data_IF_437618589905
#
_entry.id   IF_437618589905
#
_cell.length_a   1.000
_cell.length_b   1.000
_cell.length_c   1.000
_cell.angle_alpha   90.00
_cell.angle_beta   90.00
_cell.angle_gamma   90.00
#
_symmetry.space_group_name_H-M   'P 1'
#
loop_
_entity.id
_entity.type
_entity.pdbx_description
1 polymer ?
#
# COMPACT_ATOMS: atom_id res chain seq x y z
N UNK A 1 -0.95 2.37 -28.27
CA UNK A 1 -1.82 2.72 -26.97
C UNK A 1 -2.65 1.59 -26.33
N UNK A 2 -2.54 1.13 -25.14
CA UNK A 2 -3.19 0.23 -24.20
C UNK A 2 -4.37 1.44 -23.80
N UNK A 3 -5.48 1.13 -23.98
CA UNK A 3 -6.08 2.08 -23.26
C UNK A 3 -6.44 1.63 -22.05
N UNK A 4 -5.82 1.88 -21.13
CA UNK A 4 -5.65 1.64 -19.29
C UNK A 4 -7.07 2.02 -19.06
N UNK A 5 -8.39 0.82 -19.41
CA UNK A 5 -9.31 0.94 -18.85
C UNK A 5 -8.81 0.85 -16.96
N UNK A 6 -9.22 1.99 -16.52
CA UNK A 6 -9.21 2.12 -14.81
C UNK A 6 -9.99 1.21 -14.02
N UNK A 7 -9.39 0.62 -13.55
CA UNK A 7 -9.94 -0.59 -12.94
C UNK A 7 -10.93 0.13 -11.31
N UNK A 8 -12.02 -0.93 -11.86
CA UNK A 8 -13.25 -0.45 -10.78
C UNK A 8 -13.06 -1.16 -9.47
N UNK A 9 -13.72 -0.73 -8.34
CA UNK A 9 -14.10 -1.49 -6.62
C UNK A 9 -15.08 -1.36 -6.17
N UNK A 10 -15.60 -2.39 -5.72
CA UNK A 10 -16.90 -2.04 -4.92
C UNK A 10 -16.69 -2.68 -3.51
N UNK A 11 -17.01 -2.08 -2.62
CA UNK A 11 -16.77 -1.47 -1.20
C UNK A 11 -17.76 -2.74 -0.99
N UNK A 12 -17.26 -3.95 -0.06
CA UNK A 12 -18.40 -4.90 0.62
C UNK A 12 -18.29 -5.00 2.40
N UNK A 13 -18.70 -4.46 2.94
CA UNK A 13 -18.56 -4.31 3.94
C UNK A 13 -17.19 -4.01 4.84
N UNK A 14 -16.58 -2.98 3.96
CA UNK A 14 -15.44 -2.33 4.50
C UNK A 14 -14.09 -2.95 4.09
N UNK A 15 -14.21 -3.77 3.11
CA UNK A 15 -13.48 -4.59 2.14
C UNK A 15 -13.50 -3.97 0.56
N UNK A 16 -12.51 -4.00 0.14
CA UNK A 16 -12.61 -3.15 -1.45
C UNK A 16 -12.03 -4.53 -2.56
N UNK A 17 -12.99 -4.77 -3.45
CA UNK A 17 -12.67 -5.67 -4.33
C UNK A 17 -12.85 -5.11 -5.72
N UNK A 18 -11.55 -5.64 -6.40
CA UNK A 18 -11.51 -5.10 -7.31
C UNK A 18 -12.60 -6.23 -8.06
N UNK A 19 -13.27 -5.15 -9.91
CA UNK A 19 -14.04 -5.98 -10.38
C UNK A 19 -13.55 -5.73 -12.22
N UNK A 20 -14.44 -6.54 -12.88
CA UNK A 20 -14.10 -6.90 -14.37
C UNK A 20 -15.56 -6.07 -14.77
N UNK A 21 -15.45 -5.39 -15.73
CA UNK A 21 -16.53 -4.91 -16.58
C UNK A 21 -17.47 -3.72 -16.38
N UNK A 22 -18.83 -3.74 -16.35
CA UNK A 22 -19.26 -2.68 -16.59
C UNK A 22 -20.11 -2.33 -15.03
N UNK A 23 -19.67 -2.73 -14.15
CA UNK A 23 -20.58 -2.50 -12.86
C UNK A 23 -19.94 -0.97 -11.83
N UNK A 24 -20.71 -0.97 -11.12
CA UNK A 24 -21.09 0.32 -10.67
C UNK A 24 -19.32 1.22 -10.18
N UNK A 25 -19.12 2.32 -10.39
CA UNK A 25 -17.63 2.67 -10.48
C UNK A 25 -17.30 3.61 -8.49
N UNK A 26 -16.77 2.92 -7.95
CA UNK A 26 -16.27 3.63 -6.83
C UNK A 26 -14.80 4.23 -7.64
N UNK A 27 -14.03 5.24 -6.98
CA UNK A 27 -12.63 6.24 -7.14
C UNK A 27 -12.10 4.97 -6.49
N UNK A 28 -10.65 4.72 -6.85
CA UNK A 28 -9.21 4.24 -6.60
C UNK A 28 -9.37 4.23 -4.79
N UNK A 29 -9.20 3.29 -4.21
CA UNK A 29 -8.73 3.45 -2.80
C UNK A 29 -8.25 4.78 -2.62
N UNK A 30 -8.58 5.51 -1.66
CA UNK A 30 -8.23 7.19 -1.38
C UNK A 30 -7.07 6.66 -0.73
N UNK A 31 -6.37 8.00 -0.08
CA UNK A 31 -5.16 7.36 1.29
C UNK A 31 -5.63 6.96 2.30
N UNK A 32 -4.75 6.08 2.94
CA UNK A 32 -5.50 5.30 3.89
C UNK A 32 -4.47 3.42 4.25
N UNK A 33 -4.74 3.08 5.49
CA UNK A 33 -3.68 1.88 5.51
C UNK A 33 -5.06 0.62 5.54
N UNK A 34 -4.40 -0.38 4.47
CA UNK A 34 -4.89 -1.45 3.71
C UNK A 34 -4.82 -2.87 4.56
N UNK A 35 -5.38 -3.43 4.73
CA UNK A 35 -4.41 -4.86 4.48
C UNK A 35 -5.28 -5.96 3.76
N UNK A 36 -4.62 -6.64 2.91
CA UNK A 36 -4.61 -7.67 1.91
C UNK A 36 -5.71 -8.46 2.06
N UNK A 37 -6.71 -8.83 1.84
CA UNK A 37 -8.15 -9.70 2.56
C UNK A 37 -8.54 -10.51 1.46
N UNK A 38 -8.36 -11.93 1.77
CA UNK A 38 -8.75 -12.90 1.03
C UNK A 38 -10.21 -13.58 1.59
N UNK A 39 -11.21 -13.83 0.91
CA UNK A 39 -12.40 -13.67 1.30
C UNK A 39 -12.57 -15.67 1.78
N UNK A 40 -13.42 -16.18 2.54
CA UNK A 40 -13.62 -17.62 2.99
C UNK A 40 -14.58 -18.26 2.03
N UNK A 41 -14.26 -19.62 2.33
CA UNK A 41 -15.08 -20.66 1.54
C UNK A 41 -15.15 -20.56 0.17
N UNK A 42 -15.94 -20.59 -0.67
CA UNK A 42 -16.20 -20.69 -2.38
C UNK A 42 -15.78 -19.27 -2.52
N UNK A 43 -15.67 -18.09 -1.64
CA UNK A 43 -15.37 -16.77 -2.41
C UNK A 43 -14.36 -16.29 -2.03
N UNK A 44 -12.97 -17.03 -2.98
CA UNK A 44 -11.54 -16.83 -2.47
C UNK A 44 -11.22 -15.17 -3.05
N UNK A 45 -12.30 -14.16 -3.42
CA UNK A 45 -11.55 -13.00 -4.04
C UNK A 45 -10.81 -12.34 -2.75
N UNK A 46 -9.55 -11.92 -3.63
CA UNK A 46 -9.09 -11.03 -3.00
C UNK A 46 -9.17 -9.27 -3.05
N UNK A 47 -9.31 -8.66 -1.55
CA UNK A 47 -9.30 -7.06 -1.84
C UNK A 47 -8.86 -6.65 -0.67
N UNK A 48 -8.75 -5.29 -0.54
CA UNK A 48 -8.20 -4.38 0.34
C UNK A 48 -9.13 -3.67 1.07
N UNK A 49 -9.12 -4.22 2.50
CA UNK A 49 -9.47 -3.82 3.97
C UNK A 49 -9.27 -3.13 4.42
N UNK A 50 -9.84 -1.44 4.62
CA UNK A 50 -9.54 -1.05 5.24
C UNK A 50 -8.95 -0.67 6.86
N UNK A 51 -8.01 -0.40 7.17
CA UNK A 51 -7.93 -0.98 8.73
C UNK A 51 -8.21 1.02 9.54
N UNK A 52 -7.19 1.71 8.92
CA UNK A 52 -6.88 2.78 9.66
C UNK A 52 -6.96 4.36 8.26
N UNK A 53 -6.96 5.49 8.61
CA UNK A 53 -6.19 6.36 7.63
C UNK A 53 -4.51 6.67 7.78
N UNK A 54 -4.66 6.64 8.96
CA UNK A 54 -3.06 6.52 9.48
C UNK A 54 -2.42 5.77 10.30
N UNK A 55 -1.07 5.64 10.61
CA UNK A 55 -0.41 4.90 11.32
C UNK A 55 -0.44 5.64 12.68
N UNK A 56 -1.13 5.19 13.87
CA UNK A 56 -1.16 5.85 14.86
C UNK A 56 -0.28 5.68 15.85
N UNK A 57 0.30 6.33 17.20
CA UNK A 57 1.57 5.67 17.96
C UNK A 57 0.95 6.32 19.18
N UNK A 58 0.81 5.33 20.10
CA UNK A 58 0.56 5.27 21.65
C UNK A 58 1.30 5.47 22.28
N UNK A 59 2.70 5.63 22.14
CA UNK A 59 3.87 6.48 22.81
C UNK A 59 5.16 7.38 22.31
N UNK A 60 5.14 8.32 22.72
CA UNK A 60 6.26 9.16 22.46
C UNK A 60 7.28 8.76 21.34
N UNK A 61 7.62 9.14 20.15
CA UNK A 61 8.48 8.61 19.39
C UNK A 61 9.87 9.49 19.15
N UNK A 62 10.59 9.15 19.52
CA UNK A 62 12.12 10.02 19.64
C UNK A 62 12.32 9.97 18.13
N UNK A 63 13.18 10.88 17.82
CA UNK A 63 13.85 11.05 16.85
C UNK A 63 15.34 10.54 16.76
N UNK A 64 15.04 9.50 15.90
CA UNK A 64 16.34 8.37 15.59
C UNK A 64 16.65 8.89 14.22
N UNK A 65 16.94 10.27 13.87
CA UNK A 65 17.84 10.60 12.22
C UNK A 65 17.38 9.83 11.39
N UNK A 66 16.37 9.47 11.17
CA UNK A 66 15.79 9.37 10.09
C UNK A 66 15.29 10.12 8.39
N UNK A 67 15.10 11.63 9.37
CA UNK A 67 14.57 12.64 8.32
C UNK A 67 15.66 12.25 6.72
N UNK A 68 16.65 12.39 7.25
CA UNK A 68 17.09 12.57 5.47
C UNK A 68 17.20 11.54 4.77
N UNK A 69 16.96 10.05 5.53
CA UNK A 69 16.84 9.06 4.54
C UNK A 69 15.57 9.38 4.06
N UNK A 70 14.38 10.09 4.53
CA UNK A 70 12.87 10.14 4.28
C UNK A 70 13.00 10.93 3.41
N UNK A 71 13.80 12.09 3.22
CA UNK A 71 13.85 13.34 2.48
C UNK A 71 14.63 12.47 1.09
N UNK A 72 15.61 11.29 1.20
CA UNK A 72 15.87 10.80 0.06
C UNK A 72 14.76 10.28 -0.83
N UNK A 73 14.01 9.16 0.20
CA UNK A 73 13.28 8.43 -0.58
C UNK A 73 12.53 8.90 -1.38
N UNK A 74 11.45 10.29 -0.61
CA UNK A 74 10.42 10.75 -1.40
C UNK A 74 10.95 11.55 -2.21
N UNK A 75 12.14 12.31 -2.32
CA UNK A 75 12.60 12.73 -3.70
C UNK A 75 13.37 11.86 -5.16
N UNK A 76 13.31 10.55 -4.73
CA UNK A 76 13.85 9.65 -5.52
C UNK A 76 12.00 9.03 -6.06
N UNK A 77 11.56 8.85 -5.63
CA UNK A 77 10.10 8.44 -5.71
C UNK A 77 9.38 9.74 -6.40
N UNK A 78 9.23 10.73 -6.60
CA UNK A 78 8.91 12.06 -7.07
C UNK A 78 9.63 12.61 -7.99
N UNK A 79 11.47 12.49 -8.53
CA UNK A 79 11.66 12.27 -9.39
C UNK A 79 11.26 12.24 -10.67
N UNK A 80 11.30 12.58 -12.07
CA UNK A 80 10.98 12.54 -13.17
C UNK A 80 11.41 11.36 -13.97
N UNK A 81 12.34 11.28 -13.90
CA UNK A 81 13.25 10.03 -14.67
C UNK A 81 12.49 8.51 -14.08
N UNK A 82 12.14 8.50 -12.36
CA UNK A 82 11.62 7.86 -11.61
C UNK A 82 10.10 7.00 -11.97
N UNK A 83 9.35 8.43 -12.07
CA UNK A 83 8.26 8.57 -12.87
C UNK A 83 8.04 7.52 -14.33
N UNK A 84 9.08 8.46 -15.33
CA UNK A 84 9.19 8.20 -16.67
C UNK A 84 9.39 6.49 -16.64
N UNK A 85 10.41 6.28 -16.40
CA UNK A 85 11.08 4.83 -16.31
C UNK A 85 9.97 3.71 -15.65
N UNK A 86 8.61 3.77 -14.64
CA UNK A 86 8.07 3.34 -14.24
C UNK A 86 8.50 2.31 -13.32
N UNK A 87 9.53 2.50 -12.74
CA UNK A 87 10.26 1.68 -11.79
C UNK A 87 9.19 1.66 -9.98
N UNK A 88 9.36 0.31 -9.41
CA UNK A 88 8.99 0.31 -8.10
C UNK A 88 10.41 0.81 -7.52
N UNK A 89 9.93 1.77 -6.04
CA UNK A 89 11.49 1.70 -5.23
C UNK A 89 11.12 0.56 -4.13
N UNK A 90 12.10 -0.17 -3.91
CA UNK A 90 12.33 -1.02 -2.79
C UNK A 90 12.99 -0.57 -1.60
N UNK A 91 12.68 -0.38 -0.04
CA UNK A 91 13.38 0.07 0.65
C UNK A 91 13.20 -0.81 1.86
N UNK A 92 14.42 -1.18 2.37
CA UNK A 92 14.56 -2.27 3.79
C UNK A 92 15.24 -1.88 5.08
N UNK A 93 14.19 -2.19 6.14
CA UNK A 93 14.86 -1.79 7.39
C UNK A 93 15.79 -2.89 8.07
N UNK A 94 16.87 -2.47 7.85
CA UNK A 94 17.37 -3.81 8.45
C UNK A 94 18.35 -3.28 9.73
N UNK A 95 18.70 -3.76 11.00
CA UNK A 95 18.93 -3.32 12.41
C UNK A 95 18.44 -4.77 13.06
N UNK A 96 19.07 -4.59 14.51
CA UNK A 96 19.11 -5.30 15.81
C UNK A 96 17.43 -5.14 15.67
N UNK A 97 17.11 -6.43 17.01
CA UNK A 97 15.22 -6.07 17.34
C UNK A 97 15.31 -5.13 18.30
N UNK A 98 14.03 -4.14 18.29
CA UNK A 98 14.11 -3.02 19.26
C UNK A 98 14.70 -1.51 18.85
N UNK A 99 15.28 -1.93 17.40
CA UNK A 99 15.89 -0.66 16.88
C UNK A 99 14.86 0.64 16.10
N UNK A 100 13.84 0.01 16.25
CA UNK A 100 12.29 1.73 16.37
C UNK A 100 12.52 1.26 14.67
N UNK A 101 12.88 0.17 13.62
CA UNK A 101 12.63 0.00 12.29
C UNK A 101 11.11 -0.28 11.81
N UNK A 102 10.15 -0.56 12.50
CA UNK A 102 8.54 -0.67 12.34
C UNK A 102 8.21 0.51 12.62
N UNK A 103 8.50 1.39 13.56
CA UNK A 103 8.52 2.54 13.54
C UNK A 103 8.81 3.72 12.67
N UNK A 104 9.46 3.22 11.69
CA UNK A 104 10.78 3.96 10.97
C UNK A 104 9.82 3.85 10.01
N UNK A 105 9.66 2.92 9.52
CA UNK A 105 8.67 2.21 8.28
C UNK A 105 7.46 2.81 8.38
N UNK A 106 6.28 3.39 9.28
CA UNK A 106 5.26 3.58 9.63
C UNK A 106 5.52 5.18 9.37
N UNK A 107 6.50 5.29 10.08
CA UNK A 107 6.61 7.12 9.78
C UNK A 107 6.30 7.41 8.51
N UNK A 108 7.53 6.73 7.80
CA UNK A 108 7.62 6.91 6.25
C UNK A 108 6.25 7.02 5.31
N UNK A 109 5.66 5.87 5.61
CA UNK A 109 4.26 5.61 5.31
C UNK A 109 3.30 6.76 5.51
N UNK A 110 2.93 7.60 6.48
CA UNK A 110 2.48 8.63 7.11
C UNK A 110 3.25 9.70 6.53
N UNK A 111 4.00 9.87 6.29
CA UNK A 111 4.53 10.76 5.10
C UNK A 111 4.26 10.91 4.18
N UNK A 112 4.53 9.63 3.10
CA UNK A 112 4.44 9.93 1.60
C UNK A 112 2.72 10.20 1.44
N UNK A 113 1.64 9.60 2.63
CA UNK A 113 0.60 10.20 2.12
C UNK A 113 -0.16 9.15 0.94
N UNK A 114 0.65 7.96 0.69
CA UNK A 114 -0.47 7.37 -0.43
C UNK A 114 -1.08 6.21 -0.27
N UNK A 115 -1.69 5.60 -0.69
CA UNK A 115 -2.48 4.39 0.00
C UNK A 115 -1.19 3.32 0.41
N UNK A 116 -1.60 2.75 1.67
CA UNK A 116 -0.52 1.55 1.90
C UNK A 116 -0.83 0.34 2.39
N UNK A 117 -0.76 -0.89 1.82
CA UNK A 117 -1.23 -2.36 1.73
C UNK A 117 -0.10 -2.94 2.95
N UNK A 118 -1.08 -3.32 3.89
CA UNK A 118 -0.04 -4.43 4.42
C UNK A 118 -0.13 -5.53 3.93
N UNK A 119 0.67 -6.67 3.90
CA UNK A 119 0.53 -8.04 3.51
C UNK A 119 0.35 -8.61 4.99
N UNK A 120 -0.16 -9.58 5.18
CA UNK A 120 -0.69 -10.33 6.44
C UNK A 120 0.55 -11.24 6.71
N UNK A 121 0.72 -12.11 7.48
CA UNK A 121 1.88 -13.18 7.43
C UNK A 121 1.24 -14.59 7.32
N UNK A 122 -0.24 -14.43 6.95
CA UNK A 122 -0.94 -15.64 6.01
C UNK A 122 -0.60 -16.28 4.87
N UNK A 123 -0.49 -17.24 4.21
CA UNK A 123 -0.53 -17.12 2.88
C UNK A 123 -1.70 -16.87 2.13
N UNK A 124 -1.81 -15.83 1.15
CA UNK A 124 -2.77 -15.62 -0.07
C UNK A 124 -2.76 -15.97 -1.11
N UNK A 125 -3.69 -17.08 -1.65
CA UNK A 125 -3.69 -17.64 -2.82
C UNK A 125 -3.62 -16.39 -3.80
N UNK A 126 -2.81 -16.37 -5.13
CA UNK A 126 -2.51 -15.29 -5.77
C UNK A 126 -2.44 -13.54 -5.65
N UNK A 127 -1.87 -13.74 -4.19
CA UNK A 127 -1.73 -12.35 -4.12
C UNK A 127 -0.64 -11.50 -4.55
N UNK A 128 0.40 -11.98 -5.06
CA UNK A 128 1.49 -11.50 -6.84
C UNK A 128 0.92 -11.38 -7.34
N UNK A 129 -0.22 -11.78 -8.63
CA UNK A 129 -0.63 -11.42 -9.53
C UNK A 129 -1.84 -10.30 -9.06
N UNK A 130 -2.32 -10.05 -8.25
CA UNK A 130 -3.38 -9.02 -7.40
C UNK A 130 -2.85 -7.85 -7.07
N UNK A 131 -1.54 -7.77 -6.59
CA UNK A 131 -0.46 -6.95 -6.27
C UNK A 131 -0.03 -5.60 -8.01
N UNK A 132 0.42 -6.64 -8.92
CA UNK A 132 0.91 -6.90 -9.56
C UNK A 132 -0.35 -6.17 -11.23
N UNK A 133 -1.93 -6.44 -10.45
CA UNK A 133 -2.97 -5.78 -11.17
C UNK A 133 -2.88 -4.63 -10.99
N UNK A 134 -2.67 -3.97 -10.00
CA UNK A 134 -3.16 -2.94 -9.14
C UNK A 134 -2.61 -1.61 -10.04
N UNK A 135 -3.69 -0.56 -10.42
CA UNK A 135 -3.54 0.52 -11.63
C UNK A 135 -3.14 1.96 -10.61
N UNK A 136 -2.84 2.31 -9.18
CA UNK A 136 -2.80 3.27 -8.39
C UNK A 136 -0.96 2.75 -7.84
N UNK A 137 -1.07 4.46 -7.26
CA UNK A 137 0.54 3.85 -6.49
C UNK A 137 -0.19 3.82 -5.58
N UNK A 138 0.90 3.15 -4.65
CA UNK A 138 0.60 1.91 -3.18
C UNK A 138 2.09 2.20 -2.85
N UNK A 139 1.81 1.91 -1.65
CA UNK A 139 3.32 1.02 -0.86
C UNK A 139 2.58 -0.52 -0.22
N UNK A 140 3.42 -1.17 -0.26
CA UNK A 140 2.96 -2.37 -0.10
C UNK A 140 4.27 -3.18 0.83
#
# INVERSE_FOLDING_TARGET
MKNLVAQKWIDECGTLFPIDGNTVLYPTPGSGIFELYQGKGQDKRIGLKKLSEKFEFNHKIYDVGCDNLFDIIQKTWESDKFVEENKNLGVIFTGYKGTGKSVGAKLLCNRLDIPVIIIPDNEIEGMVSFIQQLDFECIV
#
